data_IF_920366548199
#
_entry.id   IF_920366548199
#
_cell.length_a   1.000
_cell.length_b   1.000
_cell.length_c   1.000
_cell.angle_alpha   90.00
_cell.angle_beta   90.00
_cell.angle_gamma   90.00
#
_symmetry.space_group_name_H-M   'P 1'
#
loop_
_entity.id
_entity.type
_entity.pdbx_description
1 polymer ?
#
# COMPACT_ATOMS: atom_id res chain seq x y z
N UNK A 1 -24.27 18.90 -19.39
CA UNK A 1 -24.26 17.72 -18.19
C UNK A 1 -22.83 17.38 -18.12
N UNK A 2 -22.76 17.70 -16.46
CA UNK A 2 -21.34 17.63 -16.52
C UNK A 2 -20.93 15.74 -16.09
N UNK A 3 -20.55 15.40 -16.98
CA UNK A 3 -20.25 13.87 -16.65
C UNK A 3 -18.98 13.74 -15.54
N UNK A 4 -19.87 13.37 -15.02
CA UNK A 4 -18.74 12.58 -13.57
C UNK A 4 -18.25 11.42 -13.81
N UNK A 5 -17.23 11.60 -14.47
CA UNK A 5 -16.00 10.20 -14.31
C UNK A 5 -15.90 9.78 -13.29
N UNK A 6 -16.70 8.30 -13.14
CA UNK A 6 -16.31 7.79 -11.71
C UNK A 6 -15.42 6.96 -12.05
N UNK A 7 -13.96 7.21 -11.00
CA UNK A 7 -13.16 7.06 -10.82
C UNK A 7 -13.27 5.22 -10.99
N UNK A 8 -13.23 4.58 -11.90
CA UNK A 8 -12.69 3.02 -11.69
C UNK A 8 -12.11 3.19 -11.28
N UNK A 9 -10.93 2.61 -10.06
CA UNK A 9 -9.96 2.92 -9.32
C UNK A 9 -9.45 1.29 -9.63
N UNK A 10 -8.58 1.55 -10.48
CA UNK A 10 -8.11 0.26 -10.61
C UNK A 10 -7.77 -0.47 -9.31
N UNK A 11 -8.22 -1.79 -9.30
CA UNK A 11 -7.99 -2.88 -8.04
C UNK A 11 -6.58 -3.79 -8.21
N UNK A 12 -5.96 -3.31 -7.30
CA UNK A 12 -4.79 -4.54 -6.77
C UNK A 12 -4.93 -5.50 -6.38
N UNK A 13 -4.86 -6.72 -7.04
CA UNK A 13 -5.06 -8.07 -6.31
C UNK A 13 -3.85 -8.13 -5.52
N UNK A 14 -4.01 -8.65 -3.96
CA UNK A 14 -3.17 -9.14 -3.64
C UNK A 14 -3.01 -10.77 -2.92
N UNK A 15 -1.76 -11.43 -3.45
CA UNK A 15 -1.62 -13.06 -3.54
C UNK A 15 -1.55 -13.24 -1.43
N UNK A 16 -0.68 -12.42 -1.00
CA UNK A 16 -1.02 -12.72 0.67
C UNK A 16 -0.05 -11.14 1.03
N UNK A 17 -0.35 -11.04 2.10
CA UNK A 17 -0.07 -9.90 3.21
C UNK A 17 0.06 -10.81 4.17
N UNK A 18 1.20 -9.91 5.55
CA UNK A 18 1.50 -10.62 6.47
C UNK A 18 2.55 -9.11 7.47
N UNK A 19 2.53 -9.26 8.51
CA UNK A 19 3.45 -8.50 8.95
C UNK A 19 5.29 -9.02 8.79
N UNK A 20 6.03 -8.16 8.62
CA UNK A 20 7.54 -8.41 8.89
C UNK A 20 7.83 -9.23 10.30
N UNK A 21 8.39 -10.44 9.97
CA UNK A 21 8.68 -11.29 10.88
C UNK A 21 10.11 -10.66 11.94
N UNK A 22 9.80 -9.34 12.30
CA UNK A 22 10.30 -8.43 13.32
C UNK A 22 9.86 -9.04 14.65
N UNK A 23 11.00 -8.49 15.85
CA UNK A 23 9.79 -9.28 17.58
C UNK A 23 9.21 -8.20 17.30
N UNK A 24 8.03 -8.17 18.38
CA UNK A 24 6.40 -7.30 18.78
C UNK A 24 7.24 -6.10 19.07
N UNK A 25 7.03 -4.80 18.56
CA UNK A 25 7.21 -3.49 19.24
C UNK A 25 6.93 -3.64 20.50
N UNK A 26 8.04 -3.30 21.30
CA UNK A 26 7.20 -2.16 22.67
C UNK A 26 6.18 -0.94 22.36
N UNK A 27 5.34 -1.31 23.46
CA UNK A 27 4.68 -0.19 23.50
C UNK A 27 4.78 1.43 23.77
N UNK A 28 4.48 1.92 22.34
CA UNK A 28 4.99 3.48 21.68
C UNK A 28 5.98 3.21 21.20
N UNK A 29 6.62 2.35 20.45
CA UNK A 29 7.32 1.69 19.44
C UNK A 29 6.28 1.95 17.83
N UNK A 30 6.93 2.44 16.76
CA UNK A 30 6.57 2.18 15.46
C UNK A 30 5.98 0.59 15.28
N UNK A 31 4.81 0.98 14.67
CA UNK A 31 4.15 -0.26 14.18
C UNK A 31 4.69 -1.59 13.03
N UNK A 32 4.93 -2.60 13.16
CA UNK A 32 5.41 -3.59 12.09
C UNK A 32 5.09 -3.77 10.70
N UNK A 33 6.01 -3.03 9.67
CA UNK A 33 5.93 -2.99 8.53
C UNK A 33 4.53 -3.88 7.93
N UNK A 34 3.59 -4.05 6.90
CA UNK A 34 3.13 -5.31 6.30
C UNK A 34 3.55 -4.97 4.90
N UNK A 35 3.86 -6.26 5.22
CA UNK A 35 4.58 -7.25 3.62
C UNK A 35 3.02 -7.83 2.45
N UNK A 36 3.03 -6.92 1.63
CA UNK A 36 1.92 -7.55 1.28
C UNK A 36 2.65 -7.65 -0.81
N UNK A 37 2.58 -9.15 -1.16
CA UNK A 37 2.54 -9.36 -2.56
C UNK A 37 1.69 -9.28 -3.20
N UNK A 38 1.79 -8.49 -4.49
CA UNK A 38 0.58 -8.58 -5.56
C UNK A 38 0.82 -9.82 -6.27
N UNK A 39 -0.56 -10.28 -7.06
CA UNK A 39 -0.57 -11.24 -7.81
C UNK A 39 -0.23 -11.11 -8.74
N UNK A 40 -0.14 -9.98 -9.78
CA UNK A 40 0.54 -9.67 -10.45
C UNK A 40 1.47 -8.29 -10.80
N UNK A 41 2.84 -8.99 -11.09
CA UNK A 41 4.11 -7.94 -10.92
C UNK A 41 3.52 -6.98 -11.86
N UNK A 42 3.32 -6.64 -12.25
CA UNK A 42 3.05 -5.54 -13.33
C UNK A 42 2.45 -4.32 -12.90
N UNK A 43 1.44 -4.84 -11.33
CA UNK A 43 0.44 -3.53 -10.63
C UNK A 43 1.29 -3.10 -9.37
N UNK A 44 2.36 -3.61 -9.22
CA UNK A 44 3.49 -3.62 -8.10
C UNK A 44 4.06 -1.74 -8.75
N UNK A 45 4.30 -1.45 -9.26
CA UNK A 45 4.80 0.20 -10.35
C UNK A 45 3.46 0.93 -10.34
N UNK A 46 2.72 0.34 -10.79
CA UNK A 46 1.26 1.23 -11.25
C UNK A 46 0.73 1.36 -9.81
N UNK A 47 0.92 1.09 -8.10
CA UNK A 47 0.34 0.88 -6.89
C UNK A 47 1.53 2.04 -6.24
N UNK A 48 2.86 1.72 -6.41
CA UNK A 48 3.70 2.94 -5.85
C UNK A 48 3.48 4.23 -6.31
N UNK A 49 3.33 4.24 -7.85
CA UNK A 49 3.13 5.27 -9.02
C UNK A 49 1.81 6.27 -8.35
N UNK A 50 0.71 5.22 -8.32
CA UNK A 50 -0.52 5.75 -7.78
C UNK A 50 -0.51 6.44 -6.37
N UNK A 51 0.35 5.56 -5.32
CA UNK A 51 0.49 6.28 -3.97
C UNK A 51 0.90 7.08 -4.21
N UNK A 52 2.14 7.82 -4.90
CA UNK A 52 3.20 8.65 -4.77
C UNK A 52 2.20 10.25 -5.74
N UNK A 53 1.41 9.84 -6.45
CA UNK A 53 0.44 10.94 -7.01
C UNK A 53 -0.36 11.58 -6.02
N UNK A 54 -1.36 10.23 -5.60
CA UNK A 54 -1.85 10.76 -4.29
C UNK A 54 -1.06 11.92 -3.13
N UNK A 55 0.17 11.78 -3.10
CA UNK A 55 0.54 12.29 -1.83
C UNK A 55 0.52 12.06 -0.80
N UNK A 56 -0.84 12.10 0.06
CA UNK A 56 -1.40 11.54 1.22
C UNK A 56 -1.86 10.21 0.77
N UNK A 57 -1.77 8.88 1.84
CA UNK A 57 -2.56 8.15 1.67
C UNK A 57 -3.16 7.95 3.17
N UNK A 58 -4.41 7.40 3.17
CA UNK A 58 -5.20 7.63 4.44
C UNK A 58 -5.70 6.32 4.35
N UNK A 59 -5.34 5.39 5.28
CA UNK A 59 -5.97 4.34 5.89
C UNK A 59 -6.65 4.34 7.29
N UNK A 60 -7.51 3.96 7.65
CA UNK A 60 -8.67 4.16 8.99
C UNK A 60 -8.33 5.63 9.36
N UNK A 61 -8.07 6.59 8.49
CA UNK A 61 -8.00 8.16 9.61
C UNK A 61 -6.29 8.17 9.74
N UNK A 62 -5.38 7.29 9.40
CA UNK A 62 -4.00 7.29 9.69
C UNK A 62 -3.30 7.44 8.20
N UNK A 63 -2.05 8.12 8.01
CA UNK A 63 -1.42 8.24 7.15
C UNK A 63 -0.41 6.95 7.15
N UNK A 64 -0.61 6.38 6.51
CA UNK A 64 0.24 5.67 5.33
C UNK A 64 1.07 5.64 4.78
N UNK A 65 2.04 4.94 4.37
CA UNK A 65 3.42 5.10 3.16
C UNK A 65 3.13 3.57 2.69
N UNK A 66 3.72 3.82 0.86
CA UNK A 66 3.94 2.50 0.65
C UNK A 66 5.37 2.75 0.13
N UNK A 67 6.29 1.43 0.09
CA UNK A 67 7.11 1.81 -0.51
C UNK A 67 8.07 0.39 -0.95
N UNK A 68 8.53 0.30 -2.23
CA UNK A 68 9.06 -0.66 -2.90
C UNK A 68 10.20 -1.80 -1.46
N UNK A 69 9.78 -3.13 -1.30
CA UNK A 69 10.02 -3.74 -1.12
C UNK A 69 11.51 -4.24 -2.10
N UNK A 70 13.35 -4.16 -1.05
CA UNK A 70 14.34 -3.63 -2.08
C UNK A 70 15.37 -5.17 -1.69
N UNK A 71 15.11 -5.83 -0.95
CA UNK A 71 15.51 -7.03 0.05
C UNK A 71 15.45 -8.72 -0.90
N UNK A 72 14.57 -8.34 -2.20
CA UNK A 72 15.23 -9.47 -2.97
C UNK A 72 15.98 -9.32 -3.70
#
# INVERSE_FOLDING_TARGET
>A
MSVRETNRGEMFVVECMHHLLTPRPVLEASPRPVKARLLNYRDHDAALRKGRDLKTLLHEGSEISLYSDLTQ
#
